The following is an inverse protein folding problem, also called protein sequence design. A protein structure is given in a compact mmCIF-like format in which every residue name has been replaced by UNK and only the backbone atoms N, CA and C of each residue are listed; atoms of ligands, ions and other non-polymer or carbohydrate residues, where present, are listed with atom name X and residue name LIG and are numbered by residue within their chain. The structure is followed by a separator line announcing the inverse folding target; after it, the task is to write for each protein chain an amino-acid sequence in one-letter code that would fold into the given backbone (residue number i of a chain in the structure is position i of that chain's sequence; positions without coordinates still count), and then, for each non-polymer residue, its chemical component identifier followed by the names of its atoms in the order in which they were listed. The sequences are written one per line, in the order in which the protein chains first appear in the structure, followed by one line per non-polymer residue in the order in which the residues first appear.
data_IF_373406171442
#
_entry.id   IF_373406171442
#
_cell.length_a   1.000
_cell.length_b   1.000
_cell.length_c   1.000
_cell.angle_alpha   90.00
_cell.angle_beta   90.00
_cell.angle_gamma   90.00
#
_symmetry.space_group_name_H-M   'P 1'
#
loop_
_entity.id
_entity.type
_entity.pdbx_description
1 polymer ?
#
# COMPACT_ATOMS: atom_id res chain seq x y z
N UNK A 1 34.50 0.20 7.30
CA UNK A 1 33.14 -0.68 7.90
C UNK A 1 32.13 -0.01 7.75
N UNK A 2 31.25 -0.21 6.59
CA UNK A 2 29.67 0.15 6.55
C UNK A 2 28.59 -0.19 7.42
N UNK A 3 28.10 0.69 8.22
CA UNK A 3 26.99 0.39 8.96
C UNK A 3 26.30 0.97 8.87
N UNK A 4 25.43 -0.54 7.60
CA UNK A 4 24.40 -0.57 7.32
C UNK A 4 23.63 -1.13 8.19
N UNK A 5 22.96 -0.17 9.45
CA UNK A 5 21.37 -0.28 9.99
C UNK A 5 20.82 0.55 9.59
N UNK A 6 20.11 0.26 8.34
CA UNK A 6 19.18 0.73 7.51
C UNK A 6 18.44 0.52 8.33
N UNK A 7 17.69 1.25 9.18
CA UNK A 7 16.24 1.41 9.70
C UNK A 7 15.42 1.94 9.00
N UNK A 8 14.92 0.84 7.79
CA UNK A 8 14.07 1.59 7.30
C UNK A 8 12.69 2.16 7.89
N UNK A 9 11.91 3.42 7.34
CA UNK A 9 11.01 3.75 8.25
C UNK A 9 9.67 2.92 7.91
N UNK A 10 9.37 2.23 6.68
CA UNK A 10 8.44 0.92 6.65
C UNK A 10 8.88 -0.24 7.42
N UNK A 11 7.94 -0.52 7.86
CA UNK A 11 8.18 -2.55 7.94
C UNK A 11 7.51 -3.38 7.40
N UNK A 12 7.82 -4.58 6.94
CA UNK A 12 6.62 -6.03 6.30
C UNK A 12 6.13 -5.79 7.81
N UNK A 13 4.47 -5.63 7.21
CA UNK A 13 3.12 -5.65 7.89
C UNK A 13 2.52 -4.63 8.29
N UNK A 14 3.05 -3.34 8.06
CA UNK A 14 2.64 -2.11 8.28
C UNK A 14 1.48 -1.99 7.33
N UNK A 15 0.41 -1.50 8.14
CA UNK A 15 -0.85 -0.54 7.37
C UNK A 15 -0.91 0.32 7.05
N UNK A 16 -0.61 0.75 5.20
CA UNK A 16 -0.38 2.33 5.08
C UNK A 16 -1.73 2.28 4.10
N UNK A 17 -1.36 3.91 3.57
CA UNK A 17 -1.94 4.52 2.48
C UNK A 17 -1.13 5.25 1.83
N UNK A 18 -1.38 4.86 0.78
CA UNK A 18 -0.13 5.55 -0.41
C UNK A 18 -0.84 6.39 -1.75
N UNK A 19 -0.09 7.16 -2.37
CA UNK A 19 -0.72 8.06 -3.73
C UNK A 19 -0.13 6.94 -4.55
N UNK A 20 -0.98 6.39 -5.49
CA UNK A 20 -0.39 5.53 -6.86
C UNK A 20 -0.50 6.35 -7.97
N UNK A 21 0.54 5.24 -8.90
CA UNK A 21 0.13 6.01 -10.29
C UNK A 21 -0.86 5.48 -11.02
N UNK A 22 -1.67 5.14 -11.76
CA UNK A 22 -2.52 4.87 -13.01
C UNK A 22 -3.31 3.31 -12.77
N UNK A 23 -3.74 3.78 -11.22
CA UNK A 23 -5.21 3.14 -11.12
C UNK A 23 -6.21 3.42 -11.21
N UNK A 24 -7.47 2.88 -11.14
CA UNK A 24 -8.97 3.71 -11.12
C UNK A 24 -9.05 4.58 -9.87
N UNK A 25 -8.28 4.02 -8.91
CA UNK A 25 -8.00 5.02 -7.55
C UNK A 25 -6.41 5.50 -7.97
N UNK A 26 -6.09 6.89 -7.60
CA UNK A 26 -5.17 7.04 -7.79
C UNK A 26 -4.46 6.66 -6.00
N UNK A 27 -4.57 6.09 -5.04
CA UNK A 27 -4.34 5.49 -4.09
C UNK A 27 -4.59 4.40 -3.43
N UNK A 28 -4.13 3.65 -3.11
CA UNK A 28 -3.52 2.58 -1.91
C UNK A 28 -3.84 2.22 -1.34
N UNK A 29 -4.72 1.05 -0.19
CA UNK A 29 -4.69 0.75 1.31
C UNK A 29 -4.26 -0.76 1.24
N UNK A 30 -2.98 -1.55 2.32
CA UNK A 30 -2.73 -2.27 2.45
C UNK A 30 -1.48 -2.26 3.26
N UNK A 31 -1.23 -3.88 3.62
CA UNK A 31 0.02 -4.31 3.78
C UNK A 31 1.49 -4.71 3.35
N UNK A 32 1.95 -3.93 4.07
CA UNK A 32 3.31 -3.57 3.56
C UNK A 32 4.20 -5.21 3.29
N UNK A 33 4.90 -5.73 2.37
CA UNK A 33 5.18 -7.21 2.46
C UNK A 33 6.75 -6.68 2.34
N UNK A 34 7.65 -5.88 1.52
CA UNK A 34 8.83 -5.57 1.27
C UNK A 34 8.87 -4.11 1.23
N UNK A 35 10.60 -4.00 1.78
CA UNK A 35 10.81 -2.45 1.82
C UNK A 35 12.43 -2.45 1.38
N UNK A 36 12.73 -1.72 0.94
CA UNK A 36 14.24 -1.34 -0.01
C UNK A 36 14.65 0.16 -0.12
N UNK A 37 16.01 0.29 -0.41
CA UNK A 37 16.69 1.29 -0.91
C UNK A 37 16.59 1.31 -1.96
N UNK A 38 16.10 2.08 -3.14
CA UNK A 38 15.74 2.33 -4.69
C UNK A 38 16.95 3.72 -4.50
N UNK A 39 18.25 3.38 -5.38
CA UNK A 39 19.27 4.11 -5.38
C UNK A 39 19.03 5.22 -6.74
N UNK A 40 18.43 4.63 -7.53
CA UNK A 40 18.00 5.68 -8.61
C UNK A 40 17.24 6.85 -8.15
N UNK A 41 16.07 6.82 -7.36
CA UNK A 41 15.56 7.47 -6.90
C UNK A 41 15.62 7.76 -5.46
N UNK A 42 16.59 7.54 -5.02
CA UNK A 42 17.65 8.24 -3.84
C UNK A 42 16.28 7.81 -2.66
N UNK A 43 15.60 6.88 -2.44
CA UNK A 43 14.01 6.35 -1.57
C UNK A 43 14.32 5.47 -0.88
N UNK A 44 13.48 5.25 -0.46
CA UNK A 44 12.88 3.70 0.44
C UNK A 44 11.21 3.68 -0.79
N UNK A 45 11.28 2.80 -1.03
CA UNK A 45 10.31 2.38 -1.91
C UNK A 45 9.83 0.57 -1.36
N UNK A 46 8.08 0.73 -1.27
CA UNK A 46 7.86 -1.02 -0.59
C UNK A 46 6.94 -1.45 -1.71
N UNK A 47 6.64 -2.29 -1.60
CA UNK A 47 5.51 -3.59 -2.24
C UNK A 47 4.30 -3.53 -1.14
N UNK A 48 3.11 -3.95 -1.35
CA UNK A 48 1.81 -3.68 -0.72
C UNK A 48 0.68 -4.60 -1.61
N UNK A 49 -0.26 -5.19 -1.23
CA UNK A 49 -1.45 -5.86 -1.47
C UNK A 49 -2.10 -5.00 -1.41
N UNK A 50 -2.91 -4.12 -2.38
CA UNK A 50 -3.83 -3.12 -2.58
C UNK A 50 -5.34 -3.48 -1.94
N UNK A 51 -5.97 -3.61 -1.48
CA UNK A 51 -7.85 -3.76 -1.08
C UNK A 51 -8.29 -2.67 -1.68
N UNK A 52 -7.73 -1.52 -2.04
CA UNK A 52 -8.55 -0.51 -2.94
C UNK A 52 -8.85 -1.33 -4.34
N UNK A 53 -7.61 -1.04 -4.98
CA UNK A 53 -7.36 -1.87 -6.02
C UNK A 53 -7.61 -2.78 -6.46
N UNK A 54 -6.68 -3.95 -5.74
CA UNK A 54 -6.94 -5.65 -5.98
C UNK A 54 -5.36 -5.65 -6.18
N UNK A 55 -5.01 -6.40 -6.52
CA UNK A 55 -3.42 -6.69 -6.74
C UNK A 55 -2.14 -6.59 -5.62
N UNK A 56 -1.17 -6.61 -5.81
CA UNK A 56 0.22 -6.27 -5.75
C UNK A 56 0.78 -4.89 -6.69
N UNK A 57 1.20 -4.45 -5.49
CA UNK A 57 1.56 -2.65 -6.09
C UNK A 57 2.95 -2.36 -5.70
N UNK A 58 3.54 -1.41 -6.28
CA UNK A 58 4.60 -0.76 -5.72
C UNK A 58 4.64 0.65 -5.06
N UNK A 59 4.87 1.23 -4.13
CA UNK A 59 5.29 2.79 -3.71
C UNK A 59 6.20 3.10 -3.19
N UNK A 60 6.51 4.45 -2.69
CA UNK A 60 7.38 5.15 -2.43
C UNK A 60 7.05 6.03 -0.90
N UNK A 61 8.11 6.06 -0.42
CA UNK A 61 8.16 6.16 0.89
C UNK A 61 7.35 7.98 1.22
N UNK A 62 7.92 8.74 0.18
CA UNK A 62 7.35 10.30 -0.02
C UNK A 62 5.62 10.17 -0.50
N UNK A 63 5.13 9.17 -1.10
CA UNK A 63 3.71 8.88 -1.41
C UNK A 63 2.90 8.50 -0.52
N UNK A 64 3.72 8.28 1.10
CA UNK A 64 2.52 8.24 1.84
C UNK A 64 1.39 9.22 2.36
N UNK A 65 0.27 8.75 2.46
CA UNK A 65 -0.97 9.17 3.02
C UNK A 65 -0.75 9.08 4.50
N UNK A 66 -0.91 10.28 5.45
CA UNK A 66 -0.87 9.82 6.94
C UNK A 66 -2.23 10.38 7.26
N UNK A 67 -3.21 10.85 6.16
CA UNK A 67 -4.39 10.72 7.04
C UNK A 67 -5.03 10.77 5.47
N UNK A 68 -6.01 9.31 5.41
CA UNK A 68 -7.09 9.09 4.50
C UNK A 68 -8.52 10.21 4.33
N UNK A 69 -8.63 10.50 3.55
CA UNK A 69 -9.95 11.21 3.83
C UNK A 69 -11.27 10.77 3.54
N UNK A 70 -12.45 10.87 3.91
CA UNK A 70 -13.80 10.35 4.02
C UNK A 70 -13.76 9.30 2.51
N UNK A 71 -13.68 9.21 1.66
CA UNK A 71 -13.60 9.03 0.31
C UNK A 71 -12.87 7.95 -0.04
N UNK A 72 -11.72 8.12 0.65
CA UNK A 72 -10.75 6.47 0.64
C UNK A 72 -11.56 5.64 1.21
N UNK A 73 -11.90 5.95 2.79
CA UNK A 73 -12.10 5.08 3.71
C UNK A 73 -13.50 4.49 3.08
N UNK A 74 -14.43 5.39 2.81
CA UNK A 74 -15.65 4.22 1.95
C UNK A 74 -15.11 3.47 0.35
N UNK A 75 -14.51 3.79 -0.15
CA UNK A 75 -14.18 3.45 -0.83
C UNK A 75 -13.62 1.73 -0.55
N UNK A 76 -12.81 2.14 0.33
CA UNK A 76 -11.77 0.72 1.19
C UNK A 76 -13.33 -0.22 1.74
N UNK A 77 -14.09 0.27 2.11
CA UNK A 77 -15.22 -0.18 3.03
C UNK A 77 -16.29 -0.86 1.39
N UNK A 78 -16.45 -0.68 0.58
CA UNK A 78 -17.14 -0.84 -0.31
C UNK A 78 -16.31 -2.08 -1.23
N UNK A 79 -15.07 -1.52 -1.34
CA UNK A 79 -14.01 -3.16 -2.09
C UNK A 79 -14.10 -4.38 -1.02
N UNK A 80 -14.28 -4.19 -0.09
CA UNK A 80 -14.32 -5.19 1.19
C UNK A 80 -15.41 -6.11 1.14
N UNK A 81 -16.57 -4.77 1.27
CA UNK A 81 -17.95 -5.42 1.15
C UNK A 81 -18.16 -6.46 -0.16
N UNK A 82 -17.52 -5.72 -0.99
CA UNK A 82 -17.91 -6.94 -2.85
C UNK A 82 -17.23 -7.94 -2.93
N UNK A 83 -15.82 -8.36 -1.92
CA UNK A 83 -14.79 -9.06 -2.25
C UNK A 83 -15.21 -10.53 -1.10
N UNK A 84 -15.96 -9.71 -0.31
CA UNK A 84 -16.79 -10.68 0.83
C UNK A 84 -18.05 -11.21 0.39
N UNK A 85 -18.63 -10.48 -0.64
CA UNK A 85 -20.21 -11.23 -0.84
C UNK A 85 -19.60 -12.28 -2.40
N UNK A 86 -18.78 -11.93 -3.34
CA UNK A 86 -18.33 -12.84 -3.67
C UNK A 86 -17.73 -14.06 -3.34
N UNK A 87 -17.12 -14.16 -2.18
CA UNK A 87 -16.26 -15.35 -1.23
C UNK A 87 -17.45 -16.12 -0.58
N UNK A 88 -18.43 -15.42 -0.40
CA UNK A 88 -20.07 -15.97 -0.48
C UNK A 88 -20.29 -17.03 -1.73
N UNK A 89 -20.48 -16.62 -2.08
CA UNK A 89 -20.88 -17.21 -3.88
C UNK A 89 -19.93 -18.49 -4.15
N UNK A 90 -18.75 -18.23 -4.04
CA UNK A 90 -18.31 -18.82 -3.90
C UNK A 90 -17.99 -20.74 -2.78
N UNK A 91 -18.73 -20.66 -2.09
CA UNK A 91 -18.96 -21.57 -0.62
C UNK A 91 -20.06 -22.50 -0.94
#
# INVERSE_FOLDING_TARGET
MSSSTNDFYLKPGDMIWVELKGADQNYGHGEVVEVWFEKSVNEECFNFYCLVNGGYRMGRLSKLIKKPNARMMSKLLQSRREYNEIMKERR
#
